data_IF_979854823671
#
_entry.id   IF_979854823671
#
_cell.length_a   1.000
_cell.length_b   1.000
_cell.length_c   1.000
_cell.angle_alpha   90.00
_cell.angle_beta   90.00
_cell.angle_gamma   90.00
#
_symmetry.space_group_name_H-M   'P 1'
#
loop_
_entity.id
_entity.type
_entity.pdbx_description
1 polymer ?
#
# COMPACT_ATOMS: atom_id res chain seq x y z
N UNK A 1 -39.57 -40.58 30.51
CA UNK A 1 -39.14 -39.28 30.45
C UNK A 1 -38.11 -38.93 31.99
N UNK A 2 -36.89 -39.54 31.27
CA UNK A 2 -36.16 -38.89 32.70
C UNK A 2 -35.17 -38.26 31.71
N UNK A 3 -35.22 -37.03 32.02
CA UNK A 3 -33.29 -36.23 31.80
C UNK A 3 -32.32 -36.80 32.61
N UNK A 4 -30.81 -37.09 31.55
CA UNK A 4 -30.10 -37.19 32.34
C UNK A 4 -29.34 -35.91 31.35
N UNK A 5 -28.60 -35.51 32.70
CA UNK A 5 -27.48 -34.42 32.42
C UNK A 5 -25.80 -34.54 31.78
N UNK A 6 -25.61 -34.45 30.63
CA UNK A 6 -24.49 -35.08 30.34
C UNK A 6 -23.32 -33.57 29.96
N UNK A 7 -22.70 -33.55 31.09
CA UNK A 7 -21.50 -32.62 31.20
C UNK A 7 -20.65 -32.65 29.83
N UNK A 8 -20.18 -32.39 28.61
CA UNK A 8 -18.94 -32.79 27.77
C UNK A 8 -18.53 -31.79 28.17
N UNK A 9 -16.96 -32.35 28.69
CA UNK A 9 -15.45 -31.19 29.23
C UNK A 9 -14.91 -31.41 27.30
N UNK A 10 -14.79 -29.87 26.78
CA UNK A 10 -13.90 -29.91 26.20
C UNK A 10 -12.18 -29.66 26.53
N UNK A 11 -12.20 -30.75 25.59
CA UNK A 11 -10.52 -31.31 25.72
C UNK A 11 -9.55 -30.22 25.05
N UNK A 12 -8.58 -29.70 25.65
CA UNK A 12 -8.05 -28.55 25.19
C UNK A 12 -6.32 -29.51 24.59
N UNK A 13 -6.55 -29.79 23.47
CA UNK A 13 -5.58 -30.34 22.81
C UNK A 13 -4.25 -29.15 22.84
N UNK A 14 -3.41 -29.16 23.48
CA UNK A 14 -1.97 -28.47 23.43
C UNK A 14 -1.20 -28.51 22.30
N UNK A 15 -1.33 -27.71 21.55
CA UNK A 15 -0.56 -27.42 19.97
C UNK A 15 0.76 -27.20 21.02
N UNK A 16 1.50 -28.41 20.89
CA UNK A 16 3.05 -28.16 21.54
C UNK A 16 3.48 -27.00 20.22
N UNK A 17 4.04 -25.78 20.48
CA UNK A 17 5.13 -24.91 19.12
C UNK A 17 6.42 -26.26 19.83
N UNK A 18 7.24 -26.24 19.42
CA UNK A 18 8.29 -26.77 19.15
C UNK A 18 9.13 -25.33 18.26
N UNK A 19 9.61 -24.58 19.55
CA UNK A 19 10.01 -23.31 19.32
C UNK A 19 11.80 -24.18 19.20
N UNK A 20 12.33 -23.97 17.21
CA UNK A 20 13.55 -24.32 17.12
C UNK A 20 14.46 -22.90 17.17
N UNK A 21 14.62 -22.16 18.24
CA UNK A 21 15.87 -21.23 18.35
C UNK A 21 17.06 -21.67 17.12
N UNK A 22 16.65 -20.72 15.91
CA UNK A 22 17.83 -21.25 15.07
C UNK A 22 18.96 -20.02 15.51
N UNK A 23 20.02 -20.57 16.25
CA UNK A 23 21.45 -19.68 16.05
C UNK A 23 21.86 -19.13 15.16
N UNK A 24 21.94 -18.00 14.72
CA UNK A 24 22.60 -17.28 13.57
C UNK A 24 24.10 -18.10 13.36
N UNK A 25 23.79 -18.62 11.77
CA UNK A 25 25.02 -19.75 11.19
C UNK A 25 26.33 -18.51 11.15
N UNK A 26 27.08 -18.68 11.88
CA UNK A 26 28.50 -18.06 12.09
C UNK A 26 29.51 -18.29 11.26
N UNK A 27 29.50 -17.92 9.84
CA UNK A 27 30.34 -17.85 8.61
C UNK A 27 31.52 -18.14 9.29
N UNK A 28 32.53 -19.22 9.03
CA UNK A 28 33.65 -18.32 9.40
C UNK A 28 34.09 -17.65 8.04
N UNK A 29 34.97 -16.20 8.19
CA UNK A 29 35.40 -15.09 7.90
C UNK A 29 36.82 -15.52 7.25
N UNK A 30 36.84 -16.66 6.51
CA UNK A 30 37.43 -17.12 5.21
C UNK A 30 36.80 -17.08 4.21
N UNK A 31 36.18 -16.22 3.20
CA UNK A 31 35.96 -16.46 1.71
C UNK A 31 37.72 -16.31 1.10
N UNK A 32 37.66 -17.87 1.07
CA UNK A 32 38.51 -18.22 0.08
C UNK A 32 38.04 -17.82 -1.17
N UNK A 33 39.05 -16.71 -2.19
CA UNK A 33 39.08 -16.57 -3.43
C UNK A 33 38.47 -17.55 -3.94
N UNK A 34 37.55 -17.03 -5.15
CA UNK A 34 37.26 -17.55 -6.36
C UNK A 34 37.84 -18.80 -6.83
N UNK A 35 37.14 -19.73 -6.99
CA UNK A 35 37.38 -21.39 -7.16
C UNK A 35 38.07 -21.29 -8.68
N UNK A 36 38.26 -19.88 -9.22
CA UNK A 36 38.90 -19.92 -10.30
C UNK A 36 39.75 -18.65 -10.77
N UNK A 37 41.00 -19.06 -10.43
CA UNK A 37 41.96 -17.92 -10.90
C UNK A 37 42.36 -17.74 -12.67
N UNK A 38 41.34 -17.47 -13.19
CA UNK A 38 41.74 -17.03 -14.34
C UNK A 38 42.71 -15.80 -14.43
N UNK A 39 43.90 -16.15 -14.96
CA UNK A 39 44.41 -14.74 -14.91
C UNK A 39 44.83 -14.13 -16.10
N UNK A 40 43.53 -13.92 -17.18
CA UNK A 40 43.58 -13.07 -18.09
C UNK A 40 42.51 -11.91 -17.81
N UNK A 41 42.85 -10.70 -18.47
CA UNK A 41 42.25 -9.67 -17.92
C UNK A 41 41.04 -9.82 -18.10
N UNK A 42 40.04 -8.82 -17.20
CA UNK A 42 38.53 -8.86 -17.02
C UNK A 42 37.88 -9.14 -18.23
N UNK A 43 38.56 -7.73 -18.76
CA UNK A 43 37.47 -7.62 -19.96
C UNK A 43 37.64 -8.88 -21.17
N UNK A 44 38.66 -9.66 -20.98
CA UNK A 44 38.79 -10.98 -22.28
C UNK A 44 37.95 -12.13 -21.51
N UNK A 45 37.46 -12.01 -20.75
CA UNK A 45 36.67 -13.21 -19.76
C UNK A 45 34.99 -12.83 -19.97
N UNK A 46 34.97 -11.57 -19.41
CA UNK A 46 33.51 -10.75 -19.51
C UNK A 46 33.10 -10.52 -20.84
N UNK A 47 33.91 -10.04 -22.00
CA UNK A 47 32.91 -9.63 -22.86
C UNK A 47 32.34 -11.19 -23.44
N UNK A 48 33.37 -12.02 -23.99
CA UNK A 48 32.50 -13.42 -24.24
C UNK A 48 31.19 -13.69 -23.39
N UNK A 49 31.40 -13.60 -22.22
CA UNK A 49 30.25 -14.36 -21.26
C UNK A 49 28.91 -13.28 -21.48
N UNK A 50 29.25 -12.12 -21.14
CA UNK A 50 27.96 -11.07 -21.47
C UNK A 50 27.98 -11.35 -22.85
N UNK A 51 28.47 -11.57 -23.94
CA UNK A 51 27.94 -11.66 -25.45
C UNK A 51 27.21 -13.11 -25.83
N UNK A 52 27.26 -14.40 -24.46
CA UNK A 52 26.53 -15.00 -24.41
C UNK A 52 25.11 -15.10 -23.92
N UNK A 53 24.96 -13.90 -23.57
CA UNK A 53 23.61 -14.00 -23.25
C UNK A 53 22.78 -13.35 -23.90
N UNK A 54 21.68 -14.22 -24.27
CA UNK A 54 20.75 -13.64 -25.50
C UNK A 54 19.43 -13.62 -24.90
N UNK A 55 18.35 -12.44 -24.91
CA UNK A 55 17.64 -11.75 -24.89
C UNK A 55 16.83 -12.69 -25.21
N UNK A 56 16.76 -13.57 -26.01
CA UNK A 56 15.74 -14.97 -26.81
C UNK A 56 15.91 -15.99 -25.84
N UNK A 57 16.87 -15.91 -24.98
CA UNK A 57 17.44 -17.48 -23.74
C UNK A 57 16.61 -16.92 -22.34
N UNK A 58 16.87 -15.50 -22.32
CA UNK A 58 16.13 -14.97 -21.24
C UNK A 58 14.67 -15.11 -20.79
N UNK A 59 13.95 -14.92 -22.09
CA UNK A 59 12.72 -15.04 -22.08
C UNK A 59 12.25 -16.18 -22.23
N UNK A 60 12.36 -17.05 -23.17
CA UNK A 60 12.52 -18.56 -22.93
C UNK A 60 12.31 -18.75 -21.52
N UNK A 61 13.29 -18.51 -20.32
CA UNK A 61 13.43 -19.01 -19.46
C UNK A 61 12.61 -18.09 -18.24
N UNK A 62 12.13 -16.81 -18.34
CA UNK A 62 11.10 -16.59 -18.14
C UNK A 62 9.51 -16.46 -18.15
N UNK A 63 9.61 -17.20 -19.25
CA UNK A 63 8.21 -18.04 -19.78
C UNK A 63 8.25 -19.25 -19.20
N UNK A 64 9.48 -20.18 -18.86
CA UNK A 64 9.28 -21.50 -18.32
C UNK A 64 8.78 -21.34 -16.52
N UNK A 65 9.26 -20.19 -16.06
CA UNK A 65 9.04 -19.61 -14.84
C UNK A 65 7.38 -19.44 -14.64
N UNK A 66 6.95 -18.80 -15.73
CA UNK A 66 5.51 -18.14 -15.81
C UNK A 66 4.52 -19.04 -16.30
N UNK A 67 4.94 -19.78 -16.85
CA UNK A 67 4.20 -21.50 -17.16
C UNK A 67 3.97 -22.21 -16.13
N UNK A 68 5.19 -22.40 -15.11
CA UNK A 68 5.12 -22.55 -13.46
C UNK A 68 4.01 -22.26 -12.84
N UNK A 69 3.90 -21.35 -12.82
CA UNK A 69 2.81 -20.27 -11.86
C UNK A 69 1.59 -20.51 -12.26
N UNK A 70 1.41 -20.19 -13.39
CA UNK A 70 -0.18 -20.76 -14.32
C UNK A 70 -0.76 -22.23 -15.12
N UNK A 71 0.39 -23.08 -14.38
CA UNK A 71 -0.18 -24.06 -14.31
C UNK A 71 -0.74 -24.59 -12.98
N UNK A 72 -0.90 -23.46 -11.90
CA UNK A 72 -1.70 -23.63 -10.48
C UNK A 72 -2.81 -22.78 -10.37
N UNK A 73 -3.73 -23.12 -9.57
CA UNK A 73 -5.02 -22.15 -9.37
C UNK A 73 -4.88 -20.88 -8.85
N UNK A 74 -2.91 -21.01 -7.97
CA UNK A 74 -2.84 -19.46 -7.62
C UNK A 74 -2.45 -18.46 -8.28
N UNK A 75 -1.92 -19.23 -9.44
CA UNK A 75 -1.14 -18.64 -11.14
C UNK A 75 0.08 -17.74 -10.22
N UNK A 76 0.78 -18.00 -9.24
CA UNK A 76 1.81 -17.90 -8.55
C UNK A 76 2.65 -18.58 -8.35
N UNK A 77 3.93 -17.68 -7.73
CA UNK A 77 5.41 -18.85 -7.46
C UNK A 77 5.41 -18.69 -5.64
N UNK A 78 4.44 -18.15 -4.59
CA UNK A 78 5.00 -17.35 -3.40
C UNK A 78 5.28 -18.52 -2.64
N UNK A 79 6.52 -18.35 -1.69
CA UNK A 79 7.32 -19.23 -1.16
C UNK A 79 6.34 -20.63 -0.62
N UNK A 80 6.83 -21.56 -0.47
CA UNK A 80 5.62 -22.52 0.17
C UNK A 80 4.70 -23.29 -0.67
N UNK A 81 4.24 -22.37 -1.68
CA UNK A 81 3.33 -22.76 -2.81
C UNK A 81 3.90 -23.86 -3.75
N UNK A 82 2.72 -24.39 -4.34
CA UNK A 82 2.95 -25.70 -5.25
C UNK A 82 3.82 -25.04 -6.55
N UNK A 83 3.35 -23.68 -7.17
CA UNK A 83 4.12 -23.19 -8.12
C UNK A 83 5.93 -22.66 -7.98
N UNK A 84 5.74 -22.37 -6.29
CA UNK A 84 7.36 -22.30 -6.08
C UNK A 84 7.66 -23.48 -5.99
N UNK A 85 7.34 -24.97 -5.53
CA UNK A 85 7.64 -26.23 -5.79
C UNK A 85 8.04 -26.55 -7.01
N UNK A 86 7.47 -26.26 -7.75
CA UNK A 86 7.72 -26.78 -9.32
C UNK A 86 8.48 -25.58 -9.70
N UNK A 87 9.26 -24.20 -9.10
CA UNK A 87 9.68 -23.78 -9.34
C UNK A 87 11.42 -24.26 -8.68
N UNK A 88 11.46 -24.55 -7.85
CA UNK A 88 12.60 -25.29 -7.06
C UNK A 88 13.32 -26.53 -7.75
N UNK A 89 12.28 -27.25 -8.49
CA UNK A 89 12.02 -28.48 -9.35
C UNK A 89 12.99 -28.03 -10.75
N UNK A 90 12.81 -26.53 -11.24
CA UNK A 90 13.06 -26.57 -12.81
C UNK A 90 14.31 -25.85 -12.69
N UNK A 91 14.71 -25.23 -11.13
CA UNK A 91 15.86 -24.90 -10.83
C UNK A 91 17.46 -26.48 -10.98
N UNK A 92 16.91 -27.06 -9.97
CA UNK A 92 17.57 -28.54 -9.60
C UNK A 92 17.68 -29.04 -10.86
N UNK A 93 16.40 -29.64 -11.36
CA UNK A 93 16.73 -29.86 -13.45
C UNK A 93 17.65 -29.39 -13.94
N UNK A 94 17.16 -28.06 -14.26
CA UNK A 94 18.41 -27.00 -15.16
C UNK A 94 19.94 -27.70 -14.84
N UNK A 95 19.89 -27.46 -13.92
CA UNK A 95 21.62 -27.44 -12.80
C UNK A 95 22.15 -28.68 -13.22
N UNK A 96 21.14 -30.35 -12.87
CA UNK A 96 21.36 -31.60 -12.76
C UNK A 96 22.02 -32.22 -14.58
N UNK A 97 21.29 -31.36 -15.19
CA UNK A 97 21.38 -31.40 -16.69
C UNK A 97 22.37 -31.11 -17.34
N UNK A 98 23.40 -30.14 -16.78
CA UNK A 98 24.64 -29.96 -16.91
C UNK A 98 25.68 -30.91 -16.38
N UNK A 99 24.97 -31.90 -16.12
CA UNK A 99 26.01 -32.90 -15.10
C UNK A 99 27.10 -32.59 -14.25
N UNK A 100 28.12 -33.05 -13.75
CA UNK A 100 29.15 -33.06 -12.86
C UNK A 100 29.34 -31.69 -12.65
N UNK A 101 28.78 -30.88 -13.46
CA UNK A 101 29.68 -29.69 -12.98
C UNK A 101 29.27 -28.80 -11.77
N UNK A 102 27.81 -28.70 -11.45
CA UNK A 102 27.22 -28.09 -10.62
C UNK A 102 27.03 -29.65 -9.56
N UNK A 103 26.99 -29.23 -8.08
CA UNK A 103 26.78 -29.84 -7.00
C UNK A 103 26.23 -29.54 -6.17
N UNK A 104 24.72 -29.63 -6.63
CA UNK A 104 23.06 -29.36 -6.34
C UNK A 104 22.56 -29.97 -4.84
N UNK A 105 22.72 -29.21 -3.61
CA UNK A 105 21.78 -29.48 -2.73
C UNK A 105 21.28 -28.51 -2.41
N UNK A 106 19.65 -29.03 -2.15
CA UNK A 106 18.60 -28.72 -1.54
C UNK A 106 18.37 -28.21 0.14
N UNK A 107 18.50 -27.26 0.60
CA UNK A 107 18.23 -27.12 2.19
C UNK A 107 16.83 -26.83 2.37
N UNK A 108 16.23 -27.12 3.07
CA UNK A 108 15.06 -27.01 3.69
C UNK A 108 15.01 -26.35 5.12
N UNK A 109 14.38 -25.05 5.30
CA UNK A 109 13.89 -24.20 6.19
C UNK A 109 12.61 -24.46 6.01
N UNK A 110 12.16 -24.03 7.03
CA UNK A 110 10.51 -23.35 7.71
C UNK A 110 10.84 -21.94 7.98
N UNK A 111 9.54 -21.10 7.13
CA UNK A 111 9.14 -19.72 7.56
C UNK A 111 7.49 -19.47 7.45
N UNK A 112 7.53 -18.38 8.23
CA UNK A 112 5.61 -18.42 8.39
C UNK A 112 5.26 -17.57 7.04
N UNK A 113 4.28 -17.88 6.03
CA UNK A 113 3.81 -16.86 4.92
C UNK A 113 2.40 -16.89 4.95
N UNK A 114 2.08 -15.53 5.13
CA UNK A 114 0.79 -14.95 4.22
C UNK A 114 0.36 -15.36 2.62
N UNK A 115 -0.30 -16.82 2.99
CA UNK A 115 -1.31 -17.50 1.50
C UNK A 115 -2.46 -15.94 1.36
N UNK A 116 -2.95 -15.99 1.77
CA UNK A 116 -4.29 -15.40 1.33
C UNK A 116 -4.96 -14.51 2.00
N UNK A 117 -5.25 -12.96 1.80
CA UNK A 117 -5.93 -11.97 2.78
C UNK A 117 -7.08 -11.55 2.36
N UNK A 118 -8.28 -11.37 3.21
CA UNK A 118 -9.23 -10.62 2.44
C UNK A 118 -9.78 -9.70 3.28
N UNK A 119 -10.09 -7.95 2.54
CA UNK A 119 -10.42 -7.12 3.51
C UNK A 119 -11.66 -6.70 3.13
N UNK A 120 -12.50 -6.03 3.62
CA UNK A 120 -13.72 -4.90 3.48
C UNK A 120 -13.56 -3.82 4.39
N UNK A 121 -13.50 -2.91 3.61
CA UNK A 121 -13.88 -1.55 4.99
C UNK A 121 -15.08 -0.69 4.53
N UNK A 122 -15.52 0.22 4.95
CA UNK A 122 -16.78 0.76 4.80
C UNK A 122 -16.66 2.14 6.48
N UNK A 123 -17.05 3.55 5.67
CA UNK A 123 -17.09 4.43 6.34
C UNK A 123 -18.57 5.25 5.73
N UNK A 124 -19.11 5.42 6.63
CA UNK A 124 -20.31 6.67 6.76
C UNK A 124 -21.01 5.78 5.18
N UNK A 125 -21.14 4.44 5.35
CA UNK A 125 -22.41 3.84 4.12
C UNK A 125 -21.88 3.64 3.09
N UNK A 126 -20.19 4.71 2.98
CA UNK A 126 -19.32 4.09 1.46
C UNK A 126 -18.61 3.27 1.33
N UNK A 127 -17.93 2.24 0.54
CA UNK A 127 -17.09 1.20 0.65
C UNK A 127 -16.02 1.74 0.14
N UNK A 128 -14.80 1.46 0.45
CA UNK A 128 -13.55 1.91 0.18
C UNK A 128 -12.62 0.87 -0.45
N UNK A 129 -12.04 1.22 -1.33
CA UNK A 129 -10.51 -0.03 -2.10
C UNK A 129 -10.00 0.25 -0.80
N UNK A 130 -9.61 -1.02 -0.36
CA UNK A 130 -8.75 -1.95 0.71
C UNK A 130 -7.60 -2.99 0.17
N UNK A 131 -7.12 -3.17 0.94
CA UNK A 131 -5.62 -3.87 1.03
C UNK A 131 -5.44 -4.44 2.40
N UNK A 132 -4.80 -5.40 2.56
CA UNK A 132 -3.94 -6.39 3.55
C UNK A 132 -2.48 -6.06 3.84
N UNK A 133 -1.86 -6.58 4.92
CA UNK A 133 -0.69 -6.36 4.86
C UNK A 133 -0.55 -7.73 5.06
N UNK A 134 0.99 -8.12 4.74
CA UNK A 134 1.54 -9.28 5.25
C UNK A 134 1.59 -9.51 6.83
N UNK A 135 1.40 -10.77 7.45
CA UNK A 135 1.10 -11.01 8.80
C UNK A 135 0.61 -10.08 9.62
N UNK A 136 -0.82 -9.35 8.53
CA UNK A 136 -1.92 -8.51 9.59
C UNK A 136 -2.46 -9.69 10.21
N UNK A 137 -3.30 -8.95 11.49
CA UNK A 137 -4.07 -9.85 12.21
C UNK A 137 -5.50 -9.79 11.96
N UNK A 138 -6.00 -10.80 11.92
CA UNK A 138 -7.85 -10.61 11.96
C UNK A 138 -8.50 -9.98 12.56
N UNK A 139 -9.47 -9.34 12.32
CA UNK A 139 -10.40 -8.87 13.10
C UNK A 139 -11.61 -8.22 12.88
N UNK A 140 -12.28 -8.10 13.05
CA UNK A 140 -14.01 -7.28 12.74
C UNK A 140 -14.53 -6.20 13.75
N UNK A 141 -14.60 -5.47 12.89
CA UNK A 141 -15.51 -4.20 13.92
C UNK A 141 -16.13 -3.67 12.92
N UNK A 142 -17.48 -2.83 14.11
CA UNK A 142 -18.63 -2.35 13.12
C UNK A 142 -18.90 -1.44 13.72
N UNK A 143 -19.21 -0.18 13.30
CA UNK A 143 -20.13 1.09 13.81
C UNK A 143 -19.14 1.94 14.85
N UNK A 144 -17.89 1.62 14.68
CA UNK A 144 -16.71 2.00 15.73
C UNK A 144 -16.13 3.41 14.85
N UNK A 145 -15.62 4.52 15.05
CA UNK A 145 -15.19 5.76 14.74
C UNK A 145 -14.10 5.93 14.63
N UNK A 146 -13.66 6.65 13.31
CA UNK A 146 -12.09 6.58 13.13
C UNK A 146 -11.76 7.92 13.86
N UNK A 147 -10.33 7.51 14.04
CA UNK A 147 -10.02 9.14 14.76
C UNK A 147 -8.55 8.75 13.95
N UNK A 148 -8.17 10.09 13.50
CA UNK A 148 -6.81 10.49 13.17
C UNK A 148 -5.76 10.75 13.98
N UNK A 149 -4.67 10.07 13.21
CA UNK A 149 -3.23 10.43 14.29
C UNK A 149 -2.93 11.11 14.06
N UNK A 150 -2.19 12.05 14.63
CA UNK A 150 -1.15 13.17 14.28
C UNK A 150 -0.10 12.55 13.79
N UNK A 151 0.58 13.89 13.09
CA UNK A 151 2.10 13.58 12.17
C UNK A 151 1.78 12.20 11.22
N UNK A 152 2.37 11.01 11.11
CA UNK A 152 3.08 10.09 10.87
C UNK A 152 2.77 8.92 11.87
N UNK A 153 2.14 8.99 13.43
CA UNK A 153 2.03 7.82 14.02
C UNK A 153 3.38 7.38 14.27
N UNK A 154 4.65 7.73 14.22
CA UNK A 154 5.95 7.27 14.73
C UNK A 154 6.38 7.98 16.00
N UNK A 155 5.43 8.59 16.42
CA UNK A 155 5.53 8.58 18.10
C UNK A 155 4.70 8.51 19.06
N UNK A 156 4.85 7.66 20.13
CA UNK A 156 3.50 7.34 20.88
C UNK A 156 2.51 8.58 21.22
N UNK A 157 3.42 9.55 20.88
CA UNK A 157 2.61 11.24 21.42
C UNK A 157 1.86 11.75 20.29
N UNK A 158 1.99 10.85 18.93
CA UNK A 158 0.86 11.56 17.80
C UNK A 158 -0.12 10.68 18.02
N UNK A 159 -0.60 9.49 18.83
CA UNK A 159 -1.32 8.66 19.02
C UNK A 159 -2.18 9.46 20.35
N UNK A 160 -3.68 10.14 19.72
CA UNK A 160 -4.37 10.44 20.93
C UNK A 160 -5.46 9.60 21.71
N UNK A 161 -5.29 9.75 22.61
CA UNK A 161 -5.97 9.14 23.98
C UNK A 161 -7.87 8.90 23.31
N UNK A 162 -8.16 9.75 22.42
CA UNK A 162 -9.67 9.39 21.67
C UNK A 162 -9.66 8.49 20.88
N UNK A 163 -8.88 7.76 20.35
CA UNK A 163 -8.44 6.41 19.88
C UNK A 163 -8.69 4.80 20.51
N UNK A 164 -8.72 5.12 21.91
CA UNK A 164 -9.31 3.92 22.64
C UNK A 164 -10.30 3.17 21.96
N UNK A 165 -10.66 2.11 21.69
CA UNK A 165 -11.88 1.79 21.20
C UNK A 165 -12.24 1.80 20.16
N UNK A 166 -11.65 2.92 19.83
CA UNK A 166 -11.36 3.31 17.98
C UNK A 166 -11.23 2.91 16.89
N UNK A 167 -11.17 3.25 15.61
CA UNK A 167 -10.23 2.57 14.13
C UNK A 167 -8.88 4.10 14.09
N UNK A 168 -8.32 3.45 14.44
CA UNK A 168 -6.87 4.93 13.83
C UNK A 168 -6.55 4.89 12.39
N UNK A 169 -6.64 6.10 11.91
CA UNK A 169 -6.23 6.32 10.96
C UNK A 169 -4.73 7.16 10.66
N UNK A 170 -4.02 6.38 10.15
CA UNK A 170 -2.53 6.86 10.08
C UNK A 170 -2.12 7.14 8.73
N UNK A 171 -1.13 8.06 8.63
CA UNK A 171 -0.76 8.45 7.59
C UNK A 171 0.49 7.43 6.58
N UNK A 172 1.01 7.09 6.25
CA UNK A 172 1.97 6.32 5.30
C UNK A 172 3.46 7.20 5.20
N UNK A 173 4.50 6.86 5.60
CA UNK A 173 5.65 7.58 5.74
C UNK A 173 6.91 7.05 6.02
N UNK A 174 7.75 7.30 7.04
CA UNK A 174 8.94 7.29 7.07
C UNK A 174 8.95 5.93 8.24
N UNK A 175 8.30 5.83 9.55
CA UNK A 175 8.47 4.78 10.18
C UNK A 175 7.60 3.36 9.79
N UNK A 176 7.98 2.62 9.96
CA UNK A 176 7.40 1.54 9.84
C UNK A 176 6.18 0.88 10.28
N UNK A 177 5.36 -0.05 10.02
CA UNK A 177 3.81 -0.20 9.87
C UNK A 177 3.96 -0.97 11.09
N UNK A 178 4.16 -1.88 11.69
CA UNK A 178 4.38 -2.26 12.54
C UNK A 178 4.95 -1.81 14.07
N UNK A 179 5.60 -0.31 13.67
CA UNK A 179 5.90 0.85 14.76
C UNK A 179 4.66 1.41 15.00
N UNK A 180 3.70 2.24 14.03
CA UNK A 180 2.71 2.78 13.75
C UNK A 180 1.69 1.96 14.47
N UNK A 181 1.62 0.66 14.05
CA UNK A 181 0.09 -0.42 14.74
C UNK A 181 1.12 -0.26 16.09
N UNK A 182 1.95 -0.35 16.74
CA UNK A 182 2.27 -0.92 17.83
C UNK A 182 1.71 0.16 19.02
N UNK A 183 1.99 1.85 18.71
CA UNK A 183 1.56 2.66 19.36
C UNK A 183 0.23 3.20 19.06
N UNK A 184 -0.55 2.65 18.13
CA UNK A 184 -2.03 2.81 17.96
C UNK A 184 -2.74 1.44 19.16
N UNK A 185 -2.10 0.96 19.55
CA UNK A 185 -2.44 -0.50 19.97
C UNK A 185 -2.28 -0.45 21.64
N UNK A 186 -1.13 0.67 21.51
CA UNK A 186 -0.96 0.76 22.94
C UNK A 186 -2.01 1.95 23.29
N UNK A 187 -2.56 2.28 22.69
CA UNK A 187 -3.43 3.57 23.56
C UNK A 187 -4.36 2.79 23.08
N UNK A 188 -4.78 1.67 22.53
CA UNK A 188 -6.41 0.61 22.87
C UNK A 188 -7.22 0.92 21.94
N UNK A 189 -6.50 1.32 20.82
CA UNK A 189 -7.18 1.42 18.95
C UNK A 189 -7.86 -0.35 18.62
N UNK A 190 -9.27 -0.54 18.49
CA UNK A 190 -9.52 -1.68 18.33
C UNK A 190 -8.89 -2.33 16.90
N UNK A 191 -8.58 -1.07 15.73
CA UNK A 191 -7.81 -1.17 14.35
C UNK A 191 -7.42 -0.27 14.36
N UNK A 192 -6.53 -0.10 12.72
CA UNK A 192 -5.83 0.72 12.42
C UNK A 192 -5.58 0.46 10.73
N UNK A 193 -6.14 1.61 10.38
CA UNK A 193 -6.24 2.02 8.84
C UNK A 193 -4.88 3.00 8.31
N UNK A 194 -4.20 1.82 6.87
CA UNK A 194 -3.48 3.02 6.69
C UNK A 194 -3.36 3.73 5.31
N UNK A 195 -3.35 5.04 5.49
CA UNK A 195 -3.41 5.30 3.69
C UNK A 195 -2.55 5.90 3.07
N UNK A 196 -1.90 5.31 1.87
CA UNK A 196 -0.48 5.57 1.03
C UNK A 196 -0.24 7.21 1.19
N UNK A 197 0.73 7.26 0.85
CA UNK A 197 1.50 8.36 0.75
C UNK A 197 1.82 8.96 -0.98
N UNK A 198 1.81 7.88 -1.61
CA UNK A 198 2.10 7.44 -3.35
C UNK A 198 0.38 7.85 -3.86
N UNK A 199 0.62 8.86 -5.14
CA UNK A 199 -0.87 9.29 -5.63
C UNK A 199 -1.79 8.17 -6.01
N UNK A 200 -0.54 7.01 -6.18
CA UNK A 200 -1.57 5.54 -7.00
C UNK A 200 -1.44 4.82 -5.91
N UNK A 201 -2.30 3.22 -6.17
CA UNK A 201 -2.39 2.43 -4.79
C UNK A 201 -2.85 2.26 -3.52
N UNK A 202 -3.17 1.41 -2.88
CA UNK A 202 -3.67 0.87 -1.64
C UNK A 202 -2.53 0.80 -1.30
N UNK A 203 -2.62 1.46 0.41
CA UNK A 203 -1.17 1.10 1.23
C UNK A 203 -1.10 -0.21 1.16
N UNK A 204 -0.04 -1.20 0.41
CA UNK A 204 0.15 -2.40 1.38
C UNK A 204 1.58 -2.37 1.66
N UNK A 205 2.06 -3.56 2.39
CA UNK A 205 3.32 -3.97 3.00
C UNK A 205 3.54 -5.60 3.59
N UNK A 206 4.14 -5.22 4.99
CA UNK A 206 4.57 -6.54 5.73
C UNK A 206 4.63 -5.66 6.93
N UNK A 207 4.14 -6.64 7.94
CA UNK A 207 4.16 -6.12 9.47
C UNK A 207 5.73 -6.93 9.58
N UNK A 208 6.32 -7.77 8.93
CA UNK A 208 7.58 -8.27 8.92
C UNK A 208 7.81 -9.71 9.42
N UNK A 209 6.88 -10.09 10.44
CA UNK A 209 6.56 -11.33 10.65
C UNK A 209 5.10 -11.71 11.38
N UNK A 210 5.35 -13.06 12.05
CA UNK A 210 3.76 -13.13 13.26
C UNK A 210 4.32 -12.37 14.12
N UNK A 211 2.95 -11.98 14.85
CA UNK A 211 2.74 -11.02 16.02
C UNK A 211 1.16 -10.41 16.72
N UNK A 212 0.75 -10.05 17.88
CA UNK A 212 -0.02 -10.07 18.02
C UNK A 212 -0.62 -8.34 18.29
N UNK A 213 -0.26 -7.87 17.39
CA UNK A 213 -0.58 -6.51 17.20
C UNK A 213 -2.14 -6.10 16.59
N UNK A 214 -2.85 -5.01 16.77
CA UNK A 214 -3.86 -5.00 16.06
C UNK A 214 -4.25 -4.89 14.96
N UNK A 215 -5.39 -5.52 14.46
CA UNK A 215 -6.19 -5.53 12.96
C UNK A 215 -5.38 -4.24 11.99
N UNK A 216 -5.30 -4.33 10.64
CA UNK A 216 -4.66 -3.37 9.90
C UNK A 216 -5.33 -3.56 8.54
N UNK A 217 -5.84 -2.89 7.68
CA UNK A 217 -5.98 -2.06 6.61
C UNK A 217 -5.69 -1.23 5.84
N UNK A 218 -5.41 -1.02 4.63
CA UNK A 218 -5.00 -0.01 4.04
C UNK A 218 -5.97 0.92 3.22
N UNK A 219 -5.42 2.26 2.72
CA UNK A 219 -6.27 3.00 2.06
C UNK A 219 -5.40 3.12 1.23
N UNK A 220 -6.17 3.87 -0.21
CA UNK A 220 -5.39 4.92 -1.03
C UNK A 220 -5.33 6.17 -0.38
N UNK A 221 -4.80 7.11 -1.01
CA UNK A 221 -3.79 8.32 -0.40
C UNK A 221 -5.41 9.37 -0.39
N UNK A 222 -5.77 8.97 -1.86
CA UNK A 222 -7.20 9.97 -1.99
C UNK A 222 -8.10 10.03 -0.64
N UNK A 223 -8.46 8.09 -0.23
CA UNK A 223 -9.50 8.11 0.34
C UNK A 223 -8.97 8.29 2.07
N UNK A 224 -8.20 8.22 2.03
CA UNK A 224 -7.50 8.19 3.83
C UNK A 224 -7.48 10.09 4.06
N UNK A 225 -7.33 11.26 2.79
CA UNK A 225 -7.86 12.17 3.07
C UNK A 225 -8.94 12.58 3.30
N UNK A 226 -9.79 12.17 2.29
CA UNK A 226 -11.07 12.33 2.47
C UNK A 226 -11.91 12.07 3.80
N UNK A 227 -11.22 10.78 4.60
CA UNK A 227 -11.18 10.03 5.88
C UNK A 227 -10.74 11.47 7.04
N UNK A 228 -9.38 11.43 6.69
CA UNK A 228 -8.80 12.16 7.54
C UNK A 228 -9.23 13.73 8.01
N UNK A 229 -9.55 14.67 6.69
CA UNK A 229 -10.10 16.09 6.80
C UNK A 229 -11.70 15.60 6.84
N UNK A 230 -12.03 14.65 6.98
CA UNK A 230 -13.44 14.51 7.12
C UNK A 230 -14.19 15.97 6.42
N UNK A 231 -14.19 15.64 4.88
CA UNK A 231 -14.44 16.65 4.09
C UNK A 231 -15.51 16.29 3.25
N UNK A 232 -16.88 16.39 3.76
CA UNK A 232 -18.62 15.70 2.99
C UNK A 232 -18.42 16.06 1.74
N UNK A 233 -17.99 17.00 1.28
CA UNK A 233 -17.93 17.12 -0.45
C UNK A 233 -17.40 16.40 -0.85
N UNK A 234 -16.48 15.63 -0.54
CA UNK A 234 -15.52 14.53 -1.10
C UNK A 234 -16.54 13.35 -1.21
N UNK A 235 -17.19 12.99 -0.16
CA UNK A 235 -17.92 11.74 -0.05
C UNK A 235 -18.55 11.39 -0.98
N UNK A 236 -19.47 12.57 -1.90
CA UNK A 236 -20.22 12.54 -2.98
C UNK A 236 -19.79 12.14 -4.26
N UNK A 237 -18.44 12.33 -4.17
CA UNK A 237 -17.66 11.53 -5.52
C UNK A 237 -17.33 10.01 -5.19
N UNK A 238 -17.17 9.45 -6.30
CA UNK A 238 -16.49 8.04 -6.32
C UNK A 238 -15.37 8.39 -6.41
N UNK A 239 -14.60 7.00 -5.73
CA UNK A 239 -12.78 6.90 -5.74
C UNK A 239 -12.39 7.33 -6.70
N UNK A 240 -12.69 7.09 -8.25
CA UNK A 240 -11.78 7.86 -9.24
C UNK A 240 -12.07 9.12 -9.21
N UNK A 241 -12.79 9.98 -9.19
CA UNK A 241 -13.19 11.12 -8.96
C UNK A 241 -12.57 11.92 -7.87
N UNK A 242 -12.22 11.04 -6.89
CA UNK A 242 -11.75 11.76 -5.70
C UNK A 242 -10.01 11.49 -5.88
N UNK A 243 -9.87 10.73 -6.59
CA UNK A 243 -8.34 10.26 -6.65
C UNK A 243 -7.90 11.51 -8.05
N UNK A 244 -8.66 12.09 -8.99
CA UNK A 244 -8.71 12.46 -10.00
C UNK A 244 -8.69 14.70 -9.67
N UNK A 245 -9.66 14.89 -8.32
CA UNK A 245 -9.44 15.75 -7.69
C UNK A 245 -8.40 16.25 -6.81
N UNK A 246 -7.78 15.05 -6.55
CA UNK A 246 -6.65 15.29 -5.43
C UNK A 246 -5.19 14.99 -6.34
N UNK A 247 -5.47 14.51 -7.36
CA UNK A 247 -3.87 14.05 -8.06
C UNK A 247 -3.52 15.66 -8.84
N UNK A 248 -2.28 15.57 -8.62
CA UNK A 248 -1.16 16.85 -9.06
C UNK A 248 -0.85 16.47 -10.71
N UNK A 249 -0.93 15.92 -11.53
CA UNK A 249 -1.01 16.02 -12.79
C UNK A 249 -2.04 16.86 -13.62
N UNK A 250 -3.61 16.01 -13.33
CA UNK A 250 -4.38 16.54 -14.09
C UNK A 250 -5.52 17.81 -13.39
N UNK A 251 -4.54 17.90 -11.95
CA UNK A 251 -4.94 19.57 -11.99
C UNK A 251 -4.41 20.65 -12.44
N UNK A 252 -2.92 20.23 -12.92
CA UNK A 252 -2.34 21.25 -14.02
C UNK A 252 -3.27 21.41 -15.42
N UNK A 253 -2.29 22.21 -16.09
CA UNK A 253 -3.10 22.63 -17.49
C UNK A 253 -3.19 21.69 -18.75
N UNK A 254 -2.26 20.35 -18.45
CA UNK A 254 -2.10 19.75 -19.18
C UNK A 254 -3.21 18.21 -18.58
N UNK A 255 -4.89 18.56 -18.95
CA UNK A 255 -5.30 16.94 -19.19
C UNK A 255 -5.20 16.10 -20.03
N UNK A 256 -4.51 15.34 -20.10
CA UNK A 256 -4.30 13.99 -20.45
C UNK A 256 -5.83 13.15 -20.42
N UNK A 257 -5.95 12.72 -21.47
CA UNK A 257 -7.34 11.38 -21.47
C UNK A 257 -8.13 10.85 -21.02
N UNK A 258 -8.13 11.18 -19.47
CA UNK A 258 -9.05 10.70 -18.46
C UNK A 258 -10.22 11.97 -18.53
N UNK A 259 -10.48 12.73 -19.68
CA UNK A 259 -11.93 13.53 -19.89
C UNK A 259 -13.53 13.12 -19.48
N UNK A 260 -13.56 11.80 -19.64
CA UNK A 260 -15.15 11.53 -18.24
C UNK A 260 -15.07 11.86 -16.95
N UNK A 261 -14.30 11.52 -16.31
CA UNK A 261 -14.10 11.23 -15.06
C UNK A 261 -14.01 13.12 -14.61
N UNK A 262 -13.00 13.52 -15.33
CA UNK A 262 -12.95 15.38 -14.55
C UNK A 262 -14.83 16.14 -14.77
N UNK A 263 -15.21 15.64 -16.05
CA UNK A 263 -16.37 16.09 -16.15
C UNK A 263 -17.50 15.75 -15.52
N UNK A 264 -17.61 14.47 -15.17
CA UNK A 264 -17.92 14.06 -13.68
C UNK A 264 -18.08 14.57 -12.52
N UNK A 265 -16.74 14.65 -12.38
CA UNK A 265 -16.65 15.14 -10.89
C UNK A 265 -16.69 16.79 -10.85
N UNK A 266 -16.83 17.28 -11.80
CA UNK A 266 -17.08 18.94 -11.79
C UNK A 266 -18.56 19.22 -11.57
N UNK A 267 -19.73 18.05 -12.93
CA UNK A 267 -20.75 18.09 -12.51
C UNK A 267 -21.35 18.18 -10.72
N UNK A 268 -20.85 17.06 -10.27
CA UNK A 268 -21.00 16.74 -8.89
C UNK A 268 -20.65 18.25 -8.30
N UNK A 269 -19.64 18.70 -8.32
CA UNK A 269 -19.24 19.71 -7.79
C UNK A 269 -19.98 21.27 -8.33
N UNK A 270 -20.68 21.43 -9.36
CA UNK A 270 -21.48 22.52 -9.52
C UNK A 270 -22.97 21.73 -9.23
N UNK A 271 -23.28 20.88 -9.01
CA UNK A 271 -24.53 20.26 -7.98
C UNK A 271 -24.72 20.83 -6.98
N UNK A 272 -23.78 20.35 -6.22
CA UNK A 272 -23.18 21.28 -4.84
C UNK A 272 -23.19 22.78 -4.49
N UNK A 273 -22.82 23.53 -5.59
CA UNK A 273 -23.01 24.73 -5.74
C UNK A 273 -24.17 25.30 -6.03
N UNK A 274 -24.91 24.33 -7.28
CA UNK A 274 -26.59 24.69 -7.60
C UNK A 274 -27.39 24.73 -6.46
N UNK A 275 -27.59 23.14 -5.70
CA UNK A 275 -28.23 23.50 -4.82
C UNK A 275 -27.40 22.92 -3.04
N UNK A 276 -27.34 23.91 -2.77
CA UNK A 276 -25.83 24.05 -1.29
C UNK A 276 -26.62 23.60 -0.09
N UNK A 277 -26.52 22.22 0.27
CA UNK A 277 -26.84 22.07 1.84
C UNK A 277 -25.43 22.86 2.83
N UNK A 278 -25.85 22.83 4.18
CA UNK A 278 -24.76 23.63 4.67
C UNK A 278 -23.56 22.77 4.94
N UNK A 279 -23.77 21.01 4.92
CA UNK A 279 -22.55 19.81 4.44
C UNK A 279 -21.67 20.21 2.90
N UNK A 280 -22.39 20.45 2.12
CA UNK A 280 -22.14 21.21 0.89
C UNK A 280 -21.26 22.38 0.94
N UNK A 281 -21.80 22.81 1.83
CA UNK A 281 -20.72 24.03 1.39
C UNK A 281 -19.86 24.03 2.17
N UNK A 282 -19.25 23.41 3.70
CA UNK A 282 -18.29 22.83 4.52
C UNK A 282 -17.26 21.71 3.62
N UNK A 283 -17.88 21.15 3.16
CA UNK A 283 -16.95 20.61 2.37
C UNK A 283 -16.19 21.12 1.25
N UNK A 284 -16.99 21.94 0.11
CA UNK A 284 -15.97 22.77 -0.81
C UNK A 284 -15.23 23.69 -0.20
N UNK A 285 -15.62 24.32 0.83
CA UNK A 285 -14.40 25.05 1.88
C UNK A 285 -13.26 24.40 2.12
N UNK A 286 -13.70 22.95 3.17
CA UNK A 286 -12.41 22.36 3.25
C UNK A 286 -11.72 21.68 1.96
N UNK A 287 -12.11 21.36 0.34
CA UNK A 287 -11.78 20.77 -0.38
C UNK A 287 -10.67 22.42 -0.65
N UNK A 288 -10.74 23.79 -1.10
CA UNK A 288 -10.50 24.78 -0.91
C UNK A 288 -9.10 25.09 -0.05
N UNK A 289 -9.43 24.50 1.43
CA UNK A 289 -8.24 24.61 2.50
C UNK A 289 -6.90 23.28 1.90
N UNK A 290 -7.76 22.58 1.87
CA UNK A 290 -6.56 21.67 1.12
C UNK A 290 -5.66 21.58 -0.19
N UNK A 291 -6.49 22.50 -1.21
CA UNK A 291 -5.86 22.86 -2.25
C UNK A 291 -4.82 23.86 -2.23
N UNK A 292 -4.58 24.90 -1.10
CA UNK A 292 -4.21 25.75 -0.83
C UNK A 292 -2.98 25.07 0.41
N UNK A 293 -3.09 24.70 1.11
CA UNK A 293 -2.29 23.41 2.00
C UNK A 293 -0.89 22.89 0.88
N UNK A 294 -1.82 22.34 0.06
CA UNK A 294 -1.32 21.40 -0.59
C UNK A 294 0.16 22.69 -1.61
N UNK A 295 -0.49 23.53 -2.18
CA UNK A 295 0.06 24.28 -2.80
C UNK A 295 1.34 25.43 -1.84
N UNK A 296 1.06 25.77 -0.80
CA UNK A 296 2.17 25.73 0.21
C UNK A 296 3.33 24.85 0.29
N UNK A 297 3.25 23.45 0.08
CA UNK A 297 4.08 22.57 0.62
C UNK A 297 4.74 22.36 -0.96
N UNK A 298 3.90 22.45 -2.02
CA UNK A 298 4.83 21.85 -3.53
C UNK A 298 5.82 23.19 -3.59
N UNK A 299 5.84 23.87 -2.58
CA UNK A 299 6.99 25.05 -3.36
C UNK A 299 8.18 24.82 -1.71
N UNK A 300 8.12 24.39 -1.03
CA UNK A 300 9.37 23.85 -0.05
C UNK A 300 10.02 23.39 -0.29
N UNK A 301 9.89 22.46 -1.58
CA UNK A 301 10.67 21.37 -1.50
C UNK A 301 12.33 21.66 -2.59
N UNK A 302 13.18 21.57 -2.02
CA UNK A 302 14.40 21.83 -2.46
C UNK A 302 15.02 21.41 -3.61
N UNK A 303 14.99 22.01 -4.71
CA UNK A 303 15.50 20.58 -5.91
C UNK A 303 17.19 20.76 -5.80
N UNK A 304 17.71 19.05 -5.67
CA UNK A 304 18.59 18.36 -5.71
C UNK A 304 18.72 18.17 -6.67
N UNK A 305 19.04 19.20 -7.63
CA UNK A 305 19.22 18.92 -9.59
C UNK A 305 20.56 18.15 -9.98
N UNK A 306 20.86 17.04 -9.85
CA UNK A 306 21.61 16.62 -10.93
C UNK A 306 21.04 16.66 -12.39
N UNK A 307 21.42 17.67 -13.14
CA UNK A 307 20.96 17.99 -14.21
C UNK A 307 21.44 17.17 -15.70
N UNK A 308 19.94 16.23 -16.04
CA UNK A 308 20.11 15.66 -16.75
C UNK A 308 19.51 16.38 -18.37
N UNK A 309 20.17 16.81 -18.98
CA UNK A 309 19.77 18.00 -20.08
C UNK A 309 18.56 16.59 -21.03
N UNK A 310 17.49 16.89 -21.27
CA UNK A 310 16.24 16.89 -21.72
C UNK A 310 14.73 16.77 -20.97
N UNK A 311 14.13 17.78 -21.61
CA UNK A 311 12.73 17.90 -21.45
C UNK A 311 12.90 18.58 -20.27
N UNK A 312 12.53 20.07 -20.77
CA UNK A 312 12.19 21.66 -19.62
C UNK A 312 10.72 21.28 -19.51
N UNK A 313 10.04 20.73 -18.56
CA UNK A 313 8.84 20.76 -17.98
C UNK A 313 8.97 21.41 -16.80
N UNK A 314 8.89 22.91 -16.21
CA UNK A 314 8.68 23.13 -15.09
C UNK A 314 7.62 22.72 -14.87
N UNK A 315 7.66 21.83 -13.91
CA UNK A 315 5.96 21.19 -13.56
C UNK A 315 5.70 22.23 -11.56
N UNK A 316 6.00 23.59 -11.94
CA UNK A 316 5.28 24.52 -11.24
C UNK A 316 3.96 24.33 -11.31
N UNK A 317 3.45 23.98 -10.01
CA UNK A 317 2.09 23.93 -10.00
C UNK A 317 1.62 25.45 -9.58
N UNK A 318 0.71 26.26 -10.06
CA UNK A 318 0.45 27.68 -9.79
C UNK A 318 -0.84 27.94 -8.54
N UNK A 319 -1.57 26.53 -8.63
CA UNK A 319 -2.49 26.73 -7.79
C UNK A 319 -3.74 27.14 -8.63
N UNK A 320 -3.71 27.11 -9.81
CA UNK A 320 -5.19 27.81 -10.92
C UNK A 320 -5.34 26.69 -11.61
N UNK A 321 -5.64 25.52 -11.16
CA UNK A 321 -6.23 24.20 -11.83
C UNK A 321 -7.80 24.64 -12.41
N UNK A 322 -7.86 23.64 -13.06
CA UNK A 322 -9.37 23.50 -13.56
C UNK A 322 -10.35 23.68 -12.66
N UNK A 323 -10.00 22.92 -11.34
CA UNK A 323 -10.90 23.16 -9.93
C UNK A 323 -11.52 24.36 -9.61
N UNK A 324 -10.55 25.31 -9.62
CA UNK A 324 -10.80 26.51 -9.46
C UNK A 324 -11.63 27.31 -10.01
N UNK A 325 -10.81 27.17 -11.21
CA UNK A 325 -11.25 27.91 -12.36
C UNK A 325 -12.88 27.98 -12.74
N UNK A 326 -13.41 26.25 -12.76
CA UNK A 326 -14.75 26.04 -12.68
C UNK A 326 -15.46 26.33 -11.85
N UNK A 327 -15.11 25.53 -10.81
CA UNK A 327 -16.02 26.12 -9.08
C UNK A 327 -15.85 28.06 -8.66
N UNK A 328 -14.92 28.52 -8.99
CA UNK A 328 -14.88 30.00 -8.67
C UNK A 328 -16.02 30.93 -9.74
N UNK A 329 -16.24 30.06 -11.27
CA UNK A 329 -16.71 30.84 -12.24
C UNK A 329 -18.57 30.31 -11.70
N UNK A 330 -18.37 29.19 -11.18
CA UNK A 330 -20.15 28.70 -10.50
C UNK A 330 -20.08 29.66 -9.26
N UNK A 331 -19.30 29.74 -8.61
CA UNK A 331 -19.78 30.77 -7.31
C UNK A 331 -19.63 32.33 -7.42
N UNK A 332 -19.07 33.01 -9.05
CA UNK A 332 -19.27 34.25 -9.39
C UNK A 332 -21.08 34.75 -9.48
N UNK A 333 -21.30 35.91 -9.19
CA UNK A 333 -22.36 36.03 -8.66
C UNK A 333 -23.35 35.73 -7.98
N UNK A 334 -23.44 34.91 -7.41
CA UNK A 334 -24.05 34.22 -5.82
C UNK A 334 -23.57 34.73 -4.85
N UNK A 335 -24.64 35.37 -3.98
CA UNK A 335 -24.27 35.87 -3.05
C UNK A 335 -25.31 35.12 -1.72
N UNK A 336 -24.25 34.18 -1.11
CA UNK A 336 -24.52 33.08 0.36
C UNK A 336 -24.28 33.87 1.68
N UNK A 337 -25.45 33.50 2.20
CA UNK A 337 -25.74 34.10 3.15
C UNK A 337 -26.09 32.92 4.09
N UNK A 338 -25.11 32.14 5.15
CA UNK A 338 -25.33 31.01 6.21
C UNK A 338 -25.69 32.11 7.42
N UNK A 339 -26.89 32.26 7.83
CA UNK A 339 -27.31 32.74 8.79
C UNK A 339 -27.82 31.50 9.89
N UNK A 340 -27.52 31.65 10.98
CA UNK A 340 -28.18 31.02 12.11
C UNK A 340 -29.51 30.90 12.77
N UNK A 341 -30.57 30.10 12.74
CA UNK A 341 -31.72 29.85 12.95
C UNK A 341 -31.75 29.75 14.37
#
# INVERSE_FOLDING_TARGET
MKGISSTMAITATGLLALNGNAEPIHYPSECKLPLVKDVRPIDSIAKPLVNSIHLKDLLKCAQDLEDIAYATPARNRVHGSEGHHGTIQYFKDTLESLGDYYKVELQEFTTEVTLASAQEFSAGGVIYDTDSFEFGNNGTWTDVPLVNVANLGCDPEDVPDSVAGNVALIARGDCTFAQKITNAGAKRAVAAMIYNNLEAGVAAGTLGGVNDLIPLGGLTQADGLVLAEHVPALQKLTHAERGLVLDRSIGGPDVGDAAGTVVDARLILEESINNPTREDMLGLKGLFEWVEWRAERAQGQPDNGEKSEGSSSKSGWSGDGWLRESIIEGLKGGVWLAGKE
#
